data_IF_350951885058
#
_entry.id   IF_350951885058
#
_cell.length_a   1.000
_cell.length_b   1.000
_cell.length_c   1.000
_cell.angle_alpha   90.00
_cell.angle_beta   90.00
_cell.angle_gamma   90.00
#
_symmetry.space_group_name_H-M   'P 1'
#
loop_
_entity.id
_entity.type
_entity.pdbx_description
1 polymer ?
#
# COMPACT_ATOMS: atom_id res chain seq x y z
N UNK A 1 -28.88 -35.21 -8.47
CA UNK A 1 -28.26 -34.93 -7.15
C UNK A 1 -26.73 -34.40 -7.90
N UNK A 2 -26.75 -33.58 -6.81
CA UNK A 2 -25.46 -32.27 -7.39
C UNK A 2 -25.02 -31.64 -5.72
N UNK A 3 -23.80 -31.62 -5.31
CA UNK A 3 -22.82 -31.25 -3.83
C UNK A 3 -23.08 -30.01 -3.74
N UNK A 4 -23.45 -28.95 -3.30
CA UNK A 4 -22.67 -28.52 -1.77
C UNK A 4 -21.57 -27.69 -2.73
N UNK A 5 -21.27 -26.30 -3.02
CA UNK A 5 -20.18 -25.08 -2.93
C UNK A 5 -20.60 -23.82 -1.97
N UNK A 6 -20.61 -24.00 -0.96
CA UNK A 6 -20.59 -23.23 -0.13
C UNK A 6 -19.38 -22.88 0.46
N UNK A 7 -18.20 -22.48 0.20
CA UNK A 7 -16.85 -22.12 0.61
C UNK A 7 -16.40 -20.82 0.20
N UNK A 8 -17.00 -19.58 -0.22
CA UNK A 8 -16.38 -18.62 -0.42
C UNK A 8 -16.53 -17.36 0.47
N UNK A 9 -17.56 -17.54 1.19
CA UNK A 9 -18.48 -16.10 2.01
C UNK A 9 -17.16 -15.97 3.95
N UNK A 10 -16.93 -17.37 4.19
CA UNK A 10 -16.62 -17.43 5.50
C UNK A 10 -14.97 -16.73 5.36
N UNK A 11 -14.23 -16.40 4.92
CA UNK A 11 -12.50 -15.90 5.22
C UNK A 11 -12.83 -14.45 5.49
N UNK A 12 -13.42 -14.31 4.67
CA UNK A 12 -13.54 -12.42 4.45
C UNK A 12 -14.31 -12.08 5.63
N UNK A 13 -15.22 -12.65 6.45
CA UNK A 13 -15.63 -11.90 7.63
C UNK A 13 -14.81 -12.34 8.91
N UNK A 14 -13.88 -13.67 8.77
CA UNK A 14 -12.69 -13.59 9.77
C UNK A 14 -12.08 -12.88 10.07
N UNK A 15 -11.27 -12.20 8.91
CA UNK A 15 -10.05 -11.74 8.51
C UNK A 15 -10.49 -10.19 9.56
N UNK A 16 -11.81 -9.31 8.83
CA UNK A 16 -11.98 -8.20 9.52
C UNK A 16 -12.96 -8.81 11.06
N UNK A 17 -13.09 -9.60 11.26
CA UNK A 17 -13.54 -10.07 12.79
C UNK A 17 -12.37 -9.98 13.66
N UNK A 18 -11.45 -10.53 12.99
CA UNK A 18 -9.75 -10.70 13.98
C UNK A 18 -9.45 -9.28 14.21
N UNK A 19 -9.61 -8.47 13.53
CA UNK A 19 -9.04 -6.86 13.42
C UNK A 19 -9.85 -6.29 14.54
N UNK A 20 -10.82 -6.79 14.96
CA UNK A 20 -12.07 -5.99 15.73
C UNK A 20 -11.88 -6.76 17.24
N UNK A 21 -11.65 -7.73 16.76
CA UNK A 21 -11.37 -8.57 18.18
C UNK A 21 -9.87 -7.97 19.23
N UNK A 22 -8.87 -7.81 18.05
CA UNK A 22 -7.86 -6.68 18.29
C UNK A 22 -8.05 -5.34 19.21
N UNK A 23 -9.15 -4.67 18.38
CA UNK A 23 -9.33 -3.30 18.80
C UNK A 23 -10.34 -3.51 19.83
N UNK A 24 -10.89 -4.28 20.48
CA UNK A 24 -12.30 -4.37 21.50
C UNK A 24 -11.31 -4.60 23.05
N UNK A 25 -9.73 -4.89 22.87
CA UNK A 25 -9.21 -5.19 24.27
C UNK A 25 -8.58 -3.94 25.04
N UNK A 26 -9.37 -2.60 24.47
CA UNK A 26 -8.95 -1.45 25.02
C UNK A 26 -10.92 -0.97 24.90
N UNK A 27 -11.71 -0.69 26.16
CA UNK A 27 -12.47 0.16 26.84
C UNK A 27 -13.37 0.44 25.81
N UNK A 28 -14.73 0.42 26.43
CA UNK A 28 -15.84 1.39 26.43
C UNK A 28 -16.47 1.53 25.10
N UNK A 29 -17.99 0.99 25.28
CA UNK A 29 -19.28 0.75 24.57
C UNK A 29 -19.72 2.51 23.84
N UNK A 30 -19.27 2.90 22.36
CA UNK A 30 -20.01 3.55 21.89
C UNK A 30 -19.72 3.24 20.20
N UNK A 31 -20.73 3.29 19.33
CA UNK A 31 -20.12 3.57 18.17
C UNK A 31 -19.63 4.75 17.85
N UNK A 32 -18.23 4.92 17.53
CA UNK A 32 -17.50 5.91 17.14
C UNK A 32 -17.99 6.77 15.93
N UNK A 33 -17.67 8.03 15.37
CA UNK A 33 -18.39 8.51 14.31
C UNK A 33 -17.39 7.63 13.03
N UNK A 34 -16.23 6.78 13.36
CA UNK A 34 -15.36 6.39 12.86
C UNK A 34 -16.05 5.07 12.38
N UNK A 35 -16.97 4.07 13.28
CA UNK A 35 -17.50 2.93 12.78
C UNK A 35 -18.45 3.32 11.97
N UNK A 36 -19.52 4.69 11.77
CA UNK A 36 -20.68 4.82 10.75
C UNK A 36 -19.73 5.42 9.68
N UNK A 37 -19.08 5.81 9.67
CA UNK A 37 -18.01 6.10 8.06
C UNK A 37 -17.21 5.12 7.65
N UNK A 38 -17.17 3.90 8.45
CA UNK A 38 -16.56 2.59 7.97
C UNK A 38 -18.28 2.09 7.14
N UNK A 39 -19.13 1.78 7.67
CA UNK A 39 -20.75 1.39 7.33
C UNK A 39 -20.72 2.81 6.12
N UNK A 40 -20.92 3.57 5.72
CA UNK A 40 -21.39 4.45 5.14
C UNK A 40 -20.02 4.10 3.50
N UNK A 41 -19.05 4.07 4.38
CA UNK A 41 -17.88 3.83 2.39
C UNK A 41 -18.56 2.05 2.48
N UNK A 42 -18.76 1.42 3.17
CA UNK A 42 -18.77 0.15 2.86
C UNK A 42 -19.77 -0.64 1.98
N UNK A 43 -21.13 0.47 2.27
CA UNK A 43 -22.27 0.71 1.74
C UNK A 43 -22.09 1.16 -0.20
N UNK A 44 -21.24 2.32 0.14
CA UNK A 44 -20.76 3.28 -1.35
C UNK A 44 -20.46 2.10 -2.06
N UNK A 45 -19.21 1.53 -1.59
CA UNK A 45 -18.61 0.24 -2.35
C UNK A 45 -19.79 -0.84 -2.90
N UNK A 46 -20.61 -1.06 -1.98
CA UNK A 46 -21.89 -2.47 -2.91
C UNK A 46 -22.67 -1.86 -3.79
N UNK A 47 -23.21 -0.43 -3.63
CA UNK A 47 -24.27 0.33 -4.21
C UNK A 47 -23.14 0.80 -5.81
N UNK A 48 -21.45 1.01 -5.92
CA UNK A 48 -20.71 1.43 -7.02
C UNK A 48 -20.56 0.55 -7.41
N UNK A 49 -20.02 -1.16 -7.03
CA UNK A 49 -20.13 -2.25 -7.67
C UNK A 49 -18.32 -1.86 -7.65
N UNK A 50 -17.72 -1.61 -6.67
CA UNK A 50 -16.42 -1.61 -6.16
C UNK A 50 -15.29 -2.47 -6.77
N UNK A 51 -13.75 -2.92 -6.45
CA UNK A 51 -12.85 -2.52 -6.95
C UNK A 51 -13.28 -4.52 -7.29
N UNK A 52 -13.62 -5.00 -8.52
CA UNK A 52 -13.60 -6.45 -8.39
C UNK A 52 -12.76 -7.13 -7.88
N UNK A 53 -12.92 -8.24 -7.27
CA UNK A 53 -11.77 -9.29 -6.35
C UNK A 53 -10.44 -9.69 -7.64
N UNK A 54 -11.06 -10.07 -9.03
CA UNK A 54 -10.05 -10.11 -10.09
C UNK A 54 -9.02 -9.26 -10.50
N UNK A 55 -9.46 -7.91 -10.44
CA UNK A 55 -8.83 -6.89 -10.68
C UNK A 55 -7.95 -6.19 -9.40
N UNK A 56 -8.19 -6.85 -7.86
CA UNK A 56 -7.56 -6.65 -7.04
C UNK A 56 -6.45 -7.29 -6.56
N UNK A 57 -6.96 -8.68 -7.02
CA UNK A 57 -5.26 -9.52 -6.85
C UNK A 57 -4.40 -9.34 -8.22
N UNK A 58 -4.59 -9.19 -9.47
CA UNK A 58 -3.99 -8.29 -10.38
C UNK A 58 -3.41 -7.59 -9.85
N UNK A 59 -3.39 -6.18 -9.61
CA UNK A 59 -3.04 -5.33 -8.56
C UNK A 59 -2.55 -5.51 -8.10
N UNK A 60 -2.22 -6.34 -6.41
CA UNK A 60 -1.82 -6.78 -5.66
C UNK A 60 -0.45 -7.24 -6.07
N UNK A 61 -0.27 -8.32 -7.29
CA UNK A 61 0.58 -8.97 -7.95
C UNK A 61 1.85 -8.05 -8.89
N UNK A 62 0.88 -7.17 -9.12
CA UNK A 62 1.99 -5.85 -9.87
C UNK A 62 2.54 -4.98 -8.63
N UNK A 63 2.20 -4.99 -7.53
CA UNK A 63 2.66 -4.36 -6.25
C UNK A 63 3.31 -4.85 -5.64
N UNK A 64 3.34 -6.23 -5.78
CA UNK A 64 4.31 -7.08 -4.98
C UNK A 64 5.47 -6.83 -6.20
N UNK A 65 5.81 -6.42 -7.08
CA UNK A 65 6.96 -6.44 -7.93
C UNK A 65 7.54 -4.89 -7.47
N UNK A 66 6.68 -3.98 -7.74
CA UNK A 66 7.02 -3.05 -7.21
C UNK A 66 7.78 -2.70 -6.05
N UNK A 67 6.97 -3.26 -4.69
CA UNK A 67 7.52 -2.88 -3.70
C UNK A 67 8.94 -3.88 -3.55
N UNK A 68 9.18 -5.29 -4.00
CA UNK A 68 10.26 -6.01 -4.26
C UNK A 68 11.37 -4.89 -4.66
N UNK A 69 10.93 -4.69 -5.78
CA UNK A 69 11.97 -3.54 -6.30
C UNK A 69 12.38 -2.47 -5.37
N UNK A 70 11.25 -1.63 -4.71
CA UNK A 70 11.52 -0.65 -4.07
C UNK A 70 12.51 -1.00 -2.48
N UNK A 71 12.31 -2.27 -2.28
CA UNK A 71 13.24 -2.97 -1.68
C UNK A 71 14.59 -3.20 -1.58
N UNK A 72 14.73 -3.40 -2.63
CA UNK A 72 16.35 -3.58 -3.25
C UNK A 72 16.86 -2.51 -3.37
N UNK A 73 16.52 -1.27 -3.99
CA UNK A 73 16.45 0.53 -3.43
C UNK A 73 17.02 0.70 -2.80
N UNK A 74 16.21 0.51 -1.70
CA UNK A 74 15.71 1.37 0.18
C UNK A 74 17.14 0.46 0.50
N UNK A 75 17.52 -0.70 0.33
CA UNK A 75 18.25 -1.29 1.30
C UNK A 75 19.82 -1.14 0.51
N UNK A 76 20.42 -0.97 -0.61
CA UNK A 76 21.14 0.19 -1.88
C UNK A 76 21.35 1.38 -0.93
N UNK A 77 20.59 2.21 -0.91
CA UNK A 77 20.39 3.61 -0.35
C UNK A 77 21.30 3.32 1.12
N UNK A 78 20.38 2.51 1.71
CA UNK A 78 20.38 2.76 3.59
C UNK A 78 21.91 1.99 3.56
N UNK A 79 22.69 1.14 2.49
CA UNK A 79 23.94 0.46 2.66
C UNK A 79 25.01 1.68 2.28
N UNK A 80 24.61 2.75 1.38
CA UNK A 80 25.22 3.62 0.38
C UNK A 80 25.50 5.35 1.65
N UNK A 81 24.58 5.53 2.63
CA UNK A 81 24.58 6.79 3.80
C UNK A 81 25.29 5.78 4.92
N UNK A 82 24.84 4.44 5.22
CA UNK A 82 25.52 3.87 6.73
C UNK A 82 26.61 5.18 6.93
N UNK A 83 26.75 5.47 7.74
CA UNK A 83 28.16 6.31 8.36
C UNK A 83 28.76 6.73 7.44
N UNK A 84 27.62 7.64 6.77
CA UNK A 84 28.16 8.79 5.56
C UNK A 84 27.13 10.14 6.75
N UNK A 85 28.20 11.67 6.18
CA UNK A 85 27.05 12.60 6.60
C UNK A 85 26.89 12.92 5.19
N UNK A 86 25.41 13.05 4.62
CA UNK A 86 25.31 13.40 3.44
C UNK A 86 25.13 14.83 3.68
N UNK A 87 25.56 15.52 2.28
CA UNK A 87 26.20 17.13 1.95
C UNK A 87 23.94 17.45 2.01
N UNK A 88 24.28 18.83 2.72
CA UNK A 88 22.59 19.43 2.35
C UNK A 88 21.50 19.10 0.98
N UNK A 89 22.38 19.23 0.15
CA UNK A 89 21.73 19.15 -1.24
C UNK A 89 20.92 17.45 -1.60
N UNK A 90 21.66 16.52 -0.71
CA UNK A 90 21.27 14.97 -1.23
C UNK A 90 20.60 14.68 0.33
N UNK A 91 20.68 15.57 1.42
CA UNK A 91 19.73 15.06 2.65
C UNK A 91 18.07 15.43 2.52
N UNK A 92 17.60 16.37 1.21
CA UNK A 92 16.56 16.69 1.29
C UNK A 92 15.92 15.35 -0.28
N UNK A 93 16.64 14.43 -0.97
CA UNK A 93 16.59 13.58 -1.72
C UNK A 93 16.71 12.37 -1.20
N UNK A 94 17.24 11.91 -0.41
CA UNK A 94 17.49 11.25 0.60
C UNK A 94 15.59 11.54 1.29
N UNK A 95 15.24 12.15 2.04
CA UNK A 95 14.11 12.40 2.96
C UNK A 95 12.92 11.72 1.88
N UNK A 96 12.80 12.36 0.41
CA UNK A 96 11.72 11.88 -0.37
C UNK A 96 12.18 10.79 -0.93
N UNK A 97 12.86 10.07 -1.23
CA UNK A 97 13.50 9.08 -0.97
C UNK A 97 12.43 7.83 0.01
N UNK A 98 13.34 7.97 1.12
CA UNK A 98 12.37 7.37 2.57
C UNK A 98 11.02 7.72 2.04
N UNK A 99 10.39 8.84 1.97
CA UNK A 99 8.99 9.24 1.91
C UNK A 99 7.90 8.34 0.80
N UNK A 100 8.91 8.31 -0.66
CA UNK A 100 8.76 7.17 -1.82
C UNK A 100 8.05 6.11 -1.40
N UNK A 101 9.61 5.10 -0.82
CA UNK A 101 9.70 4.08 -0.05
C UNK A 101 8.09 3.54 0.67
N UNK A 102 8.16 4.22 1.71
CA UNK A 102 7.22 4.30 2.87
C UNK A 102 5.76 4.40 2.45
N UNK A 103 5.15 5.04 1.07
CA UNK A 103 3.97 5.60 0.69
C UNK A 103 3.92 4.25 -0.34
N UNK A 104 4.73 3.56 -0.97
CA UNK A 104 4.73 2.30 -1.56
C UNK A 104 4.81 0.97 -0.54
N UNK A 105 5.45 1.09 0.57
CA UNK A 105 5.15 0.05 1.35
C UNK A 105 3.59 -0.23 1.94
N UNK A 106 3.03 1.27 1.96
CA UNK A 106 1.27 1.09 3.10
C UNK A 106 0.64 1.35 1.59
N UNK A 107 0.85 0.71 0.58
CA UNK A 107 -0.19 1.03 -0.70
C UNK A 107 -1.06 -0.65 -0.74
N UNK A 108 -0.79 -1.25 0.29
CA UNK A 108 -1.51 -2.58 0.29
C UNK A 108 -2.58 -2.19 0.88
N UNK A 109 -2.63 -1.53 1.75
CA UNK A 109 -3.78 -1.00 2.54
C UNK A 109 -5.31 0.10 1.63
N UNK A 110 -4.50 0.57 1.06
CA UNK A 110 -4.96 1.39 0.12
C UNK A 110 -5.91 0.33 -1.09
N UNK A 111 -5.02 -0.22 -1.78
CA UNK A 111 -5.47 -1.71 -2.83
C UNK A 111 -6.99 -2.20 -2.20
N UNK A 112 -6.58 -2.64 -0.94
CA UNK A 112 -7.55 -3.76 0.27
C UNK A 112 -8.95 -2.78 -0.15
N UNK A 113 -8.93 -1.13 0.20
CA UNK A 113 -9.75 -0.50 0.49
C UNK A 113 -10.49 0.81 -0.23
N UNK A 114 -9.77 0.51 -1.90
CA UNK A 114 -10.22 1.21 -2.63
C UNK A 114 -11.26 0.76 -2.86
N UNK A 115 -12.56 1.98 -3.50
CA UNK A 115 -14.26 2.12 -3.33
C UNK A 115 -14.26 1.62 -4.55
N UNK A 116 -13.41 2.35 -5.91
CA UNK A 116 -14.00 2.84 -7.16
C UNK A 116 -13.29 1.44 -8.20
N UNK A 117 -14.80 1.11 -9.21
CA UNK A 117 -14.58 0.01 -10.29
C UNK A 117 -13.17 0.22 -11.20
N UNK A 118 -12.96 1.65 -11.44
CA UNK A 118 -11.60 2.03 -11.68
C UNK A 118 -10.32 2.02 -11.23
N UNK A 119 -10.21 1.08 -9.96
CA UNK A 119 -8.88 0.72 -9.36
C UNK A 119 -7.86 -0.04 -10.46
N UNK A 120 -7.97 -0.17 -11.68
CA UNK A 120 -7.00 -1.15 -12.54
C UNK A 120 -6.07 0.04 -13.12
N UNK A 121 -7.12 0.77 -13.52
CA UNK A 121 -6.44 2.12 -14.19
C UNK A 121 -6.00 3.09 -12.99
N UNK A 122 -6.46 3.57 -11.48
CA UNK A 122 -5.80 4.44 -10.94
C UNK A 122 -4.29 3.50 -10.20
N UNK A 123 -4.40 2.61 -10.19
CA UNK A 123 -3.46 1.86 -9.58
C UNK A 123 -2.13 1.46 -10.43
N UNK A 124 -2.63 1.51 -11.61
CA UNK A 124 -1.32 1.14 -12.92
C UNK A 124 -0.92 2.68 -12.99
N UNK A 125 -1.34 3.62 -12.80
CA UNK A 125 -0.58 5.04 -13.03
C UNK A 125 -0.10 5.42 -11.82
N UNK A 126 -1.13 5.36 -10.80
CA UNK A 126 0.24 5.49 -9.45
C UNK A 126 1.32 4.52 -9.39
N UNK A 127 1.19 3.22 -9.91
CA UNK A 127 2.57 2.22 -10.14
C UNK A 127 3.97 3.15 -10.58
N UNK A 128 3.20 3.51 -11.73
CA UNK A 128 4.32 4.10 -12.86
C UNK A 128 4.55 5.15 -12.28
N UNK A 129 3.85 6.08 -11.84
CA UNK A 129 4.64 7.32 -11.28
C UNK A 129 5.39 7.18 -10.19
N UNK A 130 5.16 6.44 -9.33
CA UNK A 130 6.01 5.83 -8.10
C UNK A 130 6.96 5.36 -8.14
N UNK A 131 7.47 3.83 -9.26
CA UNK A 131 8.64 3.58 -9.90
C UNK A 131 9.66 4.26 -10.26
N UNK A 132 9.03 5.31 -11.43
CA UNK A 132 9.77 6.49 -12.04
C UNK A 132 10.13 7.23 -10.96
N UNK A 133 9.62 7.80 -10.32
CA UNK A 133 10.07 8.70 -9.19
C UNK A 133 10.78 8.14 -8.37
N UNK A 134 10.51 7.01 -7.71
CA UNK A 134 11.58 6.68 -6.66
C UNK A 134 13.11 5.97 -7.37
N UNK A 135 12.78 5.25 -8.39
CA UNK A 135 14.25 5.24 -9.57
C UNK A 135 14.89 6.59 -10.08
N UNK A 136 14.29 7.42 -10.36
CA UNK A 136 15.12 9.01 -10.25
C UNK A 136 16.01 9.47 -8.76
N UNK A 137 14.79 9.70 -7.81
CA UNK A 137 15.19 9.67 -6.56
C UNK A 137 16.77 8.79 -6.07
N UNK A 138 16.53 7.56 -6.69
CA UNK A 138 17.72 6.34 -6.32
C UNK A 138 19.12 6.83 -6.82
N UNK A 139 18.64 7.18 -8.49
CA UNK A 139 19.53 7.71 -9.20
C UNK A 139 20.42 8.86 -9.19
N UNK A 140 20.00 9.70 -8.25
CA UNK A 140 20.16 11.29 -7.63
C UNK A 140 21.01 10.56 -6.74
N UNK A 141 20.95 9.90 -5.97
CA UNK A 141 21.48 9.72 -4.36
C UNK A 141 22.90 8.97 -4.70
N UNK A 142 22.50 7.73 -5.88
CA UNK A 142 24.43 7.07 -6.35
C UNK A 142 25.04 8.22 -6.51
N UNK A 143 24.42 8.95 -7.85
CA UNK A 143 25.05 9.40 -8.35
C UNK A 143 25.68 10.81 -7.37
N UNK A 144 25.02 11.40 -6.81
CA UNK A 144 25.71 12.48 -5.63
C UNK A 144 26.47 11.74 -4.34
N UNK A 145 26.58 10.44 -4.14
CA UNK A 145 27.61 9.90 -3.43
C UNK A 145 28.53 9.38 -3.88
N UNK A 146 28.68 8.45 -5.26
CA UNK A 146 29.75 8.01 -5.97
C UNK A 146 31.07 9.79 -6.59
N UNK A 147 30.49 10.79 -6.84
CA UNK A 147 31.35 11.37 -7.55
C UNK A 147 31.86 12.51 -5.98
N UNK A 148 31.74 12.13 -4.89
CA UNK A 148 32.92 12.92 -4.16
C UNK A 148 33.62 11.97 -3.27
#
# INVERSE_FOLDING_TARGET
>A
MLPLLIGGVSLFLVVVGFYFFLVKSKGSSSPTDEEEELKHTLKEVEESGGCPDSHRKLILEEYQHLLEDAQIKYNGVQNLVKDKKLPAELEEVYKNFLRIYQLINDMKGEIMLYPSSNCKEYFREKFEFYENYLKELYLKLLNGIENK
#
